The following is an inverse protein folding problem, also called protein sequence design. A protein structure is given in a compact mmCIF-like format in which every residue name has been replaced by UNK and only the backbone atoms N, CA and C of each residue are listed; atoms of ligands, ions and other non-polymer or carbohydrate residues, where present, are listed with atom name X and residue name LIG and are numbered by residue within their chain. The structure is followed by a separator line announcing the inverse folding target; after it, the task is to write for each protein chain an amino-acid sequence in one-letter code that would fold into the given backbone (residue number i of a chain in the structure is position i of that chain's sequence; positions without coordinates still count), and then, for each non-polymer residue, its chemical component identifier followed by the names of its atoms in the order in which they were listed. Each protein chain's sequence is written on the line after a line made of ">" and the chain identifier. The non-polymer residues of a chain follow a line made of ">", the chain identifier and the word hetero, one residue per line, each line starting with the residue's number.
data_IF_629870277364
#
_entry.id   IF_629870277364
#
_cell.length_a   1.000
_cell.length_b   1.000
_cell.length_c   1.000
_cell.angle_alpha   90.00
_cell.angle_beta   90.00
_cell.angle_gamma   90.00
#
_symmetry.space_group_name_H-M   'P 1'
#
loop_
_entity.id
_entity.type
_entity.pdbx_description
1 polymer ?
#
# COMPACT_ATOMS: atom_id res chain seq x y z
N UNK A 1 4.63 -6.01 -10.45
CA UNK A 1 4.84 -7.57 -9.60
C UNK A 1 3.99 -7.05 -8.54
N UNK A 2 4.54 -7.69 -7.37
CA UNK A 2 3.97 -7.55 -6.53
C UNK A 2 5.04 -8.28 -4.72
N UNK A 3 5.05 -7.95 -4.01
CA UNK A 3 5.53 -8.26 -2.67
C UNK A 3 4.22 -8.25 -1.85
N UNK A 4 4.35 -9.40 -1.42
CA UNK A 4 3.45 -10.14 -0.38
C UNK A 4 3.97 -10.52 1.38
N UNK A 5 4.01 -9.47 2.22
CA UNK A 5 4.48 -9.68 3.47
C UNK A 5 3.39 -10.19 4.36
N UNK A 6 3.71 -11.18 5.12
CA UNK A 6 2.58 -11.87 6.02
C UNK A 6 3.52 -11.04 7.06
N UNK A 7 2.09 -10.39 8.19
CA UNK A 7 2.32 -10.04 9.26
C UNK A 7 1.67 -10.65 10.84
N UNK A 8 2.17 -10.64 11.85
CA UNK A 8 1.51 -10.96 12.99
C UNK A 8 1.07 -9.81 13.73
N UNK A 9 0.45 -10.02 14.15
CA UNK A 9 0.10 -8.87 15.20
C UNK A 9 0.99 -8.92 16.87
N UNK A 10 1.42 -7.91 17.17
CA UNK A 10 2.47 -7.65 18.61
C UNK A 10 1.94 -7.36 19.61
N UNK A 11 0.32 -7.46 19.95
CA UNK A 11 -0.41 -7.09 20.67
C UNK A 11 -1.88 -6.57 20.47
N UNK A 12 -2.61 -6.74 21.61
CA UNK A 12 -3.86 -6.64 21.37
C UNK A 12 -4.49 -4.74 20.54
N UNK A 13 -4.92 -4.84 19.56
CA UNK A 13 -4.61 -3.59 18.95
C UNK A 13 -5.99 -3.02 18.20
N UNK A 14 -6.88 -2.22 18.30
CA UNK A 14 -7.58 -1.97 17.38
C UNK A 14 -7.31 -1.51 15.86
N UNK A 15 -8.20 -1.83 15.42
CA UNK A 15 -7.90 -1.41 13.63
C UNK A 15 -8.09 -0.19 13.49
N UNK A 16 -6.73 0.56 13.28
CA UNK A 16 -6.50 2.06 12.45
C UNK A 16 -6.54 2.68 10.89
N UNK A 17 -7.99 3.03 11.17
CA UNK A 17 -8.18 3.46 9.32
C UNK A 17 -7.37 4.48 8.80
N UNK A 18 -6.42 5.31 9.77
CA UNK A 18 -5.53 6.30 9.45
C UNK A 18 -3.84 5.66 8.81
N UNK A 19 -4.07 4.37 8.88
CA UNK A 19 -2.72 3.59 8.63
C UNK A 19 -1.88 4.34 7.50
N UNK A 20 -2.72 5.17 6.28
CA UNK A 20 -2.49 5.34 4.96
C UNK A 20 -0.70 6.62 4.82
N UNK A 21 -0.96 6.95 5.89
CA UNK A 21 0.29 8.19 6.03
C UNK A 21 1.59 7.51 6.78
N UNK A 22 1.42 6.49 7.64
CA UNK A 22 2.14 5.77 8.37
C UNK A 22 2.89 5.04 7.77
N UNK A 23 2.06 3.69 6.60
CA UNK A 23 2.76 2.71 5.99
C UNK A 23 3.72 2.99 5.14
N UNK A 24 2.86 4.27 4.22
CA UNK A 24 3.74 4.86 3.43
C UNK A 24 4.60 5.73 4.04
N UNK A 25 5.11 6.41 4.78
CA UNK A 25 6.29 7.13 5.15
C UNK A 25 7.24 5.37 5.59
N UNK A 26 6.89 4.47 5.85
CA UNK A 26 7.80 3.47 5.90
C UNK A 26 8.52 2.49 4.72
N UNK A 27 7.37 2.73 3.80
CA UNK A 27 8.06 2.15 2.42
C UNK A 27 8.99 3.25 2.07
N UNK A 28 8.59 4.32 2.69
CA UNK A 28 9.83 5.34 1.90
C UNK A 28 11.00 5.16 2.32
N UNK A 29 10.99 4.82 3.80
CA UNK A 29 12.13 4.91 4.66
C UNK A 29 13.14 3.66 3.63
N UNK A 30 12.35 2.42 3.53
CA UNK A 30 12.97 1.80 2.93
C UNK A 30 13.69 1.93 1.38
N UNK A 31 13.28 3.07 0.92
CA UNK A 31 13.77 3.67 -0.48
C UNK A 31 14.78 5.12 -0.42
N UNK A 32 14.87 5.18 0.79
CA UNK A 32 15.88 6.07 1.24
C UNK A 32 17.43 5.84 0.85
N UNK A 33 17.83 6.82 -0.27
CA UNK A 33 19.42 6.47 -0.48
C UNK A 33 19.41 5.72 -2.10
N UNK A 34 18.32 5.73 -2.23
CA UNK A 34 18.30 4.94 -3.55
C UNK A 34 17.60 5.56 -4.75
N UNK A 35 17.64 5.34 -6.12
CA UNK A 35 17.00 6.23 -7.12
C UNK A 35 15.82 6.63 -7.18
N UNK A 36 14.98 5.98 -6.34
CA UNK A 36 13.62 6.30 -6.09
C UNK A 36 13.44 7.20 -4.85
N UNK A 37 13.91 7.71 -4.37
CA UNK A 37 14.09 8.40 -3.14
C UNK A 37 13.63 10.23 -3.74
N UNK A 38 14.01 10.09 -4.54
CA UNK A 38 14.02 11.95 -4.97
C UNK A 38 12.85 12.32 -5.67
N UNK A 39 12.04 10.94 -6.02
CA UNK A 39 10.50 10.45 -6.29
C UNK A 39 9.33 11.23 -5.61
N UNK A 40 9.76 11.00 -4.28
CA UNK A 40 9.29 11.61 -2.90
C UNK A 40 8.67 12.70 -3.03
N UNK A 41 9.44 13.56 -4.12
CA UNK A 41 9.44 15.21 -4.05
C UNK A 41 8.88 15.84 -5.38
N UNK A 42 9.15 14.82 -6.16
CA UNK A 42 9.07 15.57 -7.53
C UNK A 42 7.32 15.47 -7.97
N UNK A 43 6.54 15.66 -6.77
CA UNK A 43 5.37 16.27 -7.27
C UNK A 43 4.57 15.08 -8.27
N UNK A 44 4.94 13.55 -8.73
CA UNK A 44 4.52 12.92 -9.57
C UNK A 44 4.34 11.79 -9.04
N UNK A 45 3.38 10.67 -9.74
CA UNK A 45 2.59 9.55 -9.09
C UNK A 45 3.66 8.80 -8.49
N UNK A 46 3.73 8.03 -7.42
CA UNK A 46 4.78 7.28 -6.73
C UNK A 46 5.43 6.03 -6.87
N UNK A 47 5.03 6.02 -8.09
CA UNK A 47 5.58 4.63 -8.38
C UNK A 47 5.02 3.20 -8.08
N UNK A 48 4.34 3.01 -7.12
CA UNK A 48 3.83 2.21 -6.24
C UNK A 48 2.34 2.16 -5.87
N UNK A 49 2.01 1.06 -5.47
CA UNK A 49 0.73 1.06 -4.23
C UNK A 49 0.71 0.11 -3.44
N UNK A 50 0.14 -0.23 -1.99
CA UNK A 50 -0.36 -0.81 -1.20
C UNK A 50 -1.21 -1.00 -0.77
N UNK A 51 -1.59 -2.33 -0.36
CA UNK A 51 -3.32 -2.26 0.30
C UNK A 51 -3.19 -2.05 1.59
N UNK A 52 -4.26 -2.14 2.46
CA UNK A 52 -4.06 -2.42 3.80
C UNK A 52 -3.87 -3.21 4.32
N UNK A 53 -3.29 -3.42 6.16
CA UNK A 53 -3.02 -4.55 6.30
C UNK A 53 -4.43 -5.79 6.49
N UNK A 54 -4.64 -6.71 5.66
CA UNK A 54 -5.85 -7.62 5.87
C UNK A 54 -5.82 -8.77 6.51
N UNK A 55 -6.88 -9.50 6.27
CA UNK A 55 -8.29 -8.95 6.62
C UNK A 55 -8.53 -7.75 7.67
N UNK A 56 -9.12 -6.43 7.57
CA UNK A 56 -9.42 -5.24 8.16
C UNK A 56 -9.87 -5.66 9.81
N UNK A 57 -10.53 -5.02 10.39
CA UNK A 57 -10.49 -5.34 11.92
C UNK A 57 -9.51 -5.64 13.04
N UNK A 58 -10.34 -5.29 14.21
CA UNK A 58 -9.51 -5.32 15.31
C UNK A 58 -8.79 -6.96 15.41
N UNK A 59 -7.88 -6.62 16.43
CA UNK A 59 -6.53 -8.16 16.37
C UNK A 59 -6.24 -8.11 17.99
N UNK A 60 -6.40 -9.49 18.32
CA UNK A 60 -5.27 -9.99 19.04
C UNK A 60 -4.31 -10.06 19.00
N UNK A 61 -3.01 -10.14 20.06
CA UNK A 61 -1.43 -10.59 20.12
C UNK A 61 -1.69 -11.61 19.12
N UNK A 62 -0.77 -12.03 18.19
CA UNK A 62 -0.82 -13.21 17.47
C UNK A 62 -1.51 -13.31 16.49
N UNK A 63 -2.96 -12.79 16.29
CA UNK A 63 -3.54 -12.32 14.75
C UNK A 63 -2.70 -12.26 13.75
N UNK A 64 -2.92 -13.00 12.45
CA UNK A 64 -2.28 -13.00 11.15
C UNK A 64 -2.52 -12.05 10.02
N UNK A 65 -2.04 -11.29 9.82
CA UNK A 65 -2.74 -9.67 8.91
C UNK A 65 -1.06 -10.13 7.08
N UNK A 66 -1.93 -9.49 6.26
CA UNK A 66 -1.50 -9.44 5.07
C UNK A 66 -0.83 -8.47 4.52
N UNK A 67 0.02 -7.97 4.09
CA UNK A 67 0.06 -6.62 3.13
C UNK A 67 0.99 -7.14 2.19
N UNK A 68 0.02 -6.34 0.62
CA UNK A 68 0.62 -6.37 -0.23
C UNK A 68 1.13 -4.99 -0.40
N UNK A 69 2.41 -4.76 -1.29
CA UNK A 69 3.19 -3.92 -2.36
C UNK A 69 3.08 -4.05 -3.43
N UNK A 70 2.78 -3.17 -4.78
CA UNK A 70 2.77 -3.11 -5.66
C UNK A 70 3.80 -2.18 -6.80
N UNK A 71 4.30 -2.61 -7.40
CA UNK A 71 4.94 -1.66 -8.30
C UNK A 71 5.15 -2.01 -9.96
N UNK A 72 5.55 -1.59 -11.15
CA UNK A 72 5.25 -1.77 -12.20
C UNK A 72 7.19 -2.26 -12.14
N UNK A 73 8.07 -1.16 -11.46
CA UNK A 73 9.75 -1.09 -11.00
C UNK A 73 10.26 -2.21 -10.01
N UNK A 74 10.95 -3.52 -10.65
CA UNK A 74 11.21 -4.48 -9.87
C UNK A 74 12.17 -4.05 -8.74
N UNK A 75 12.87 -3.14 -8.57
CA UNK A 75 13.92 -2.62 -8.19
C UNK A 75 13.63 -1.64 -6.79
N UNK A 76 12.70 -0.94 -7.25
CA UNK A 76 11.85 -0.86 -5.91
C UNK A 76 11.35 -1.55 -5.36
N UNK A 77 10.55 -2.56 -5.82
CA UNK A 77 10.05 -3.43 -5.01
C UNK A 77 11.01 -4.73 -4.23
N UNK A 78 12.09 -4.79 -4.66
CA UNK A 78 13.65 -5.36 -4.13
C UNK A 78 13.98 -4.20 -2.94
N UNK A 79 14.08 -3.52 -2.90
CA UNK A 79 14.47 -2.55 -1.86
C UNK A 79 13.59 -2.85 -1.09
N UNK A 80 12.16 -2.80 -0.91
CA UNK A 80 10.93 -2.55 -0.55
C UNK A 80 11.19 -3.91 0.68
N UNK A 81 11.09 -5.57 0.03
CA UNK A 81 11.44 -6.40 0.50
C UNK A 81 12.82 -6.83 1.43
N UNK A 82 13.56 -6.04 0.68
CA UNK A 82 15.34 -6.10 1.59
C UNK A 82 14.81 -5.62 2.92
N UNK A 83 14.45 -4.27 2.79
CA UNK A 83 14.34 -3.86 4.28
C UNK A 83 13.29 -4.02 5.27
N UNK A 84 12.20 -4.63 4.77
CA UNK A 84 11.23 -5.88 5.36
C UNK A 84 11.77 -7.15 5.96
N UNK A 85 12.73 -7.38 5.21
CA UNK A 85 13.13 -8.83 5.96
C UNK A 85 14.42 -8.59 6.48
N UNK A 86 15.10 -7.37 6.24
CA UNK A 86 16.37 -6.81 7.50
C UNK A 86 15.97 -6.01 8.66
N UNK A 87 15.09 -5.23 8.80
CA UNK A 87 14.09 -4.97 9.78
C UNK A 87 12.82 -5.12 9.57
N UNK A 88 12.31 -6.51 10.59
CA UNK A 88 10.84 -7.02 10.72
C UNK A 88 9.92 -6.65 11.51
N UNK A 89 10.59 -5.10 12.07
CA UNK A 89 9.83 -3.86 12.87
C UNK A 89 8.72 -3.66 11.97
N UNK A 90 7.15 -3.41 12.12
CA UNK A 90 6.36 -3.21 11.31
C UNK A 90 5.33 -2.08 12.32
N UNK A 91 5.30 -0.93 12.11
CA UNK A 91 4.57 -0.35 13.12
C UNK A 91 3.88 0.39 12.06
N UNK A 92 2.56 0.54 11.94
CA UNK A 92 1.68 0.93 11.35
C UNK A 92 0.57 1.95 11.98
N UNK A 93 0.78 2.90 12.70
CA UNK A 93 -0.19 3.84 13.18
C UNK A 93 0.21 3.68 14.80
N UNK A 94 -0.60 2.97 15.30
CA UNK A 94 -1.04 2.31 16.75
C UNK A 94 -0.75 0.36 16.30
N UNK A 95 -0.97 0.29 14.89
CA UNK A 95 -1.16 -1.18 15.00
C UNK A 95 0.44 -1.90 14.93
N UNK A 96 1.11 -2.47 16.01
CA UNK A 96 1.73 -3.12 15.98
C UNK A 96 2.51 -4.62 15.53
N UNK A 97 3.01 -4.96 14.10
CA UNK A 97 3.35 -6.15 13.49
C UNK A 97 4.40 -6.70 13.68
N UNK A 98 4.74 -7.80 13.58
CA UNK A 98 6.02 -8.13 13.06
C UNK A 98 6.07 -9.08 11.63
N UNK A 99 6.96 -8.85 10.65
CA UNK A 99 7.09 -9.51 9.60
C UNK A 99 7.68 -10.64 9.48
N UNK A 100 6.65 -12.13 9.55
CA UNK A 100 7.29 -13.69 9.42
C UNK A 100 7.55 -13.51 7.93
N UNK A 101 7.38 -13.54 6.89
CA UNK A 101 7.88 -13.38 5.88
C UNK A 101 7.66 -12.71 4.56
N UNK A 102 8.55 -12.65 3.58
CA UNK A 102 8.27 -11.24 2.47
C UNK A 102 8.65 -12.05 1.26
N UNK A 103 7.95 -12.51 0.35
CA UNK A 103 7.25 -13.29 -0.80
C UNK A 103 7.24 -12.43 -1.64
N UNK A 104 7.47 -12.85 -3.24
CA UNK A 104 6.82 -12.29 -4.43
C UNK A 104 6.04 -13.01 -4.96
N UNK A 105 5.14 -12.19 -5.80
CA UNK A 105 4.16 -12.76 -6.30
C UNK A 105 3.58 -12.15 -7.48
N UNK A 106 3.65 -13.06 -8.74
CA UNK A 106 3.10 -13.06 -9.77
C UNK A 106 1.56 -13.34 -10.29
N UNK A 107 1.66 -11.88 -10.67
CA UNK A 107 -0.15 -12.22 -10.99
C UNK A 107 -0.34 -12.18 -12.54
N UNK A 108 -0.64 -13.36 -12.78
CA UNK A 108 -1.36 -13.09 -14.38
C UNK A 108 -3.18 -12.58 -14.36
N UNK A 109 -2.81 -11.30 -15.54
CA UNK A 109 -4.04 -10.87 -15.65
C UNK A 109 -4.25 -11.24 -17.17
N UNK A 110 -3.97 -12.29 -17.99
CA UNK A 110 -4.07 -12.70 -18.71
C UNK A 110 -3.92 -11.80 -20.49
N UNK A 111 -3.66 -12.24 -21.26
CA UNK A 111 -3.09 -11.48 -22.54
C UNK A 111 -3.98 -10.48 -22.74
N UNK A 112 -3.28 -9.39 -23.58
CA UNK A 112 -3.67 -8.18 -23.87
C UNK A 112 -5.26 -8.44 -24.79
N UNK A 113 -6.19 -7.21 -24.19
CA UNK A 113 -7.11 -7.52 -24.97
C UNK A 113 -8.15 -8.32 -24.06
N UNK A 114 -7.58 -9.39 -23.19
CA UNK A 114 -8.48 -10.12 -22.15
C UNK A 114 -9.37 -9.07 -21.35
N UNK A 115 -10.85 -9.68 -20.35
CA UNK A 115 -11.42 -9.52 -19.83
C UNK A 115 -11.70 -9.84 -18.65
N UNK A 116 -11.65 -8.98 -17.35
CA UNK A 116 -11.71 -10.01 -15.92
C UNK A 116 -12.24 -8.60 -15.31
N UNK A 117 -12.48 -9.12 -13.83
CA UNK A 117 -12.97 -8.59 -12.49
C UNK A 117 -12.03 -8.54 -11.78
N UNK A 118 -11.73 -6.65 -11.18
CA UNK A 118 -11.03 -6.24 -10.19
C UNK A 118 -11.80 -6.18 -8.77
N UNK A 119 -11.67 -7.29 -7.81
CA UNK A 119 -12.18 -6.05 -6.55
C UNK A 119 -11.06 -5.49 -5.76
N UNK A 120 -11.30 -4.43 -5.26
CA UNK A 120 -10.12 -4.04 -3.78
C UNK A 120 -10.85 -3.70 -2.50
N UNK A 121 -9.79 -4.28 -1.66
CA UNK A 121 -9.98 -3.78 -0.20
C UNK A 121 -9.35 -2.06 -0.18
N UNK A 122 -8.92 -2.20 -0.72
CA UNK A 122 -8.54 -0.32 -0.40
C UNK A 122 -9.17 0.66 -1.21
N UNK A 123 -9.31 1.72 -0.75
CA UNK A 123 -10.47 2.97 -1.67
C UNK A 123 -9.90 3.11 -3.04
N UNK A 124 -10.15 3.51 -4.02
CA UNK A 124 -10.14 3.96 -5.28
C UNK A 124 -10.04 5.31 -5.27
N UNK A 125 -9.00 6.07 -5.42
CA UNK A 125 -9.58 7.49 -5.15
C UNK A 125 -9.07 8.53 -6.72
N UNK A 126 -10.33 9.13 -7.37
CA UNK A 126 -9.99 9.96 -8.88
C UNK A 126 -10.40 11.04 -8.18
N UNK A 127 -9.09 11.99 -8.07
CA UNK A 127 -9.88 13.55 -8.08
C UNK A 127 -9.97 14.11 -9.31
N UNK A 128 -11.17 14.63 -9.59
CA UNK A 128 -11.46 15.65 -10.49
C UNK A 128 -11.02 16.94 -9.95
N UNK A 129 -10.59 17.53 -10.82
CA UNK A 129 -10.20 18.99 -10.50
C UNK A 129 -11.66 20.34 -10.59
N UNK A 130 -11.58 21.24 -9.72
CA UNK A 130 -13.14 22.08 -10.22
C UNK A 130 -13.24 22.48 -11.37
N UNK A 131 -12.40 22.65 -12.11
CA UNK A 131 -12.66 23.19 -13.51
C UNK A 131 -13.19 22.31 -14.19
N UNK A 132 -13.16 21.06 -13.94
CA UNK A 132 -13.98 20.05 -15.02
C UNK A 132 -15.33 19.89 -14.25
N UNK A 133 -15.74 20.08 -13.12
CA UNK A 133 -17.06 19.71 -12.35
C UNK A 133 -18.23 20.11 -13.38
N UNK A 134 -17.75 20.84 -14.41
CA UNK A 134 -19.50 21.32 -15.57
C UNK A 134 -19.28 20.35 -16.65
N UNK A 135 -18.02 19.72 -16.86
CA UNK A 135 -17.83 19.03 -17.61
C UNK A 135 -18.42 17.73 -17.64
N UNK A 136 -18.82 17.48 -16.47
CA UNK A 136 -18.89 16.22 -16.04
C UNK A 136 -20.43 16.17 -15.00
N UNK A 137 -20.78 17.27 -14.51
CA UNK A 137 -21.70 17.33 -14.60
C UNK A 137 -22.32 17.61 -12.97
N UNK A 138 -21.27 17.62 -12.47
CA UNK A 138 -20.60 17.88 -10.80
C UNK A 138 -21.54 18.88 -10.28
N UNK A 139 -21.83 19.26 -9.61
CA UNK A 139 -22.98 20.04 -8.82
C UNK A 139 -21.97 20.43 -7.42
N UNK A 140 -21.10 21.89 -7.28
CA UNK A 140 -20.48 21.64 -6.05
C UNK A 140 -22.03 22.64 -5.14
N UNK A 141 -22.82 22.93 -5.16
CA UNK A 141 -24.10 24.01 -4.23
C UNK A 141 -24.29 22.83 -3.19
N UNK A 142 -23.20 22.68 -2.21
CA UNK A 142 -23.89 22.34 -0.54
C UNK A 142 -23.63 23.52 0.41
N UNK A 143 -24.95 23.97 0.40
CA UNK A 143 -25.23 24.57 1.53
C UNK A 143 -24.58 24.34 3.36
#
# INVERSE_FOLDING_TARGET
>A
MRVIAHLQARADTAYDNTYHHKLRGRIWNALDGTEYDEIHDEGRPKGFTYSNPFPPGDMREGDERTLLVASPHEELLANVAADLKDDRELNIGQMPFHVDSVNGLATDVGEPGTSGTIETGTGVLVRIPPWRFEEYGIDTDHD
#
